data_IF_075543134279
#
_entry.id   IF_075543134279
#
_cell.length_a   1.000
_cell.length_b   1.000
_cell.length_c   1.000
_cell.angle_alpha   90.00
_cell.angle_beta   90.00
_cell.angle_gamma   90.00
#
_symmetry.space_group_name_H-M   'P 1'
#
loop_
_entity.id
_entity.type
_entity.pdbx_description
1 polymer ?
#
# COMPACT_ATOMS: atom_id res chain seq x y z
N UNK A 1 -14.44 -12.46 9.28
CA UNK A 1 -13.30 -12.84 8.23
C UNK A 1 -12.19 -13.69 8.95
N UNK A 2 -12.79 -14.73 8.68
CA UNK A 2 -12.02 -16.09 9.79
C UNK A 2 -11.10 -17.40 9.24
N UNK A 3 -10.08 -16.83 7.88
CA UNK A 3 -9.64 -17.00 7.23
C UNK A 3 -8.16 -17.00 7.32
N UNK A 4 -8.00 -15.94 7.38
CA UNK A 4 -6.56 -15.04 7.55
C UNK A 4 -6.69 -14.08 8.88
N UNK A 5 -6.57 -14.06 9.83
CA UNK A 5 -6.52 -13.17 11.46
C UNK A 5 -5.04 -12.73 11.22
N UNK A 6 -3.93 -13.79 10.97
CA UNK A 6 -2.39 -13.41 11.52
C UNK A 6 -2.20 -12.27 11.15
N UNK A 7 -2.72 -11.15 10.19
CA UNK A 7 -2.22 -9.63 9.87
C UNK A 7 -2.94 -8.75 10.66
N UNK A 8 -4.11 -8.89 11.42
CA UNK A 8 -4.73 -8.03 12.04
C UNK A 8 -4.12 -8.12 13.97
N UNK A 9 -4.41 -6.67 14.22
CA UNK A 9 -4.03 -6.99 15.90
C UNK A 9 -4.98 -8.13 16.49
N UNK A 10 -4.66 -8.43 17.42
CA UNK A 10 -5.44 -9.42 18.19
C UNK A 10 -6.37 -10.18 17.51
N UNK A 11 -6.27 -10.20 15.98
CA UNK A 11 -6.77 -11.34 15.29
C UNK A 11 -8.17 -10.59 14.61
N UNK A 12 -8.50 -9.60 15.50
CA UNK A 12 -9.84 -8.86 14.85
C UNK A 12 -9.75 -7.91 14.58
N UNK A 13 -10.66 -8.15 13.15
CA UNK A 13 -10.96 -7.19 12.22
C UNK A 13 -11.71 -5.22 12.22
N UNK A 14 -11.13 -4.74 11.15
CA UNK A 14 -11.76 -3.16 10.96
C UNK A 14 -13.08 -3.49 11.50
N UNK A 15 -14.29 -2.70 12.19
CA UNK A 15 -15.15 -1.86 12.16
C UNK A 15 -15.82 -1.25 10.75
N UNK A 16 -16.01 -1.45 9.06
CA UNK A 16 -16.27 -0.29 8.27
C UNK A 16 -18.31 -0.44 8.16
N UNK A 17 -18.87 0.43 8.27
CA UNK A 17 -19.99 1.13 8.25
C UNK A 17 -20.57 -0.04 6.81
N UNK A 18 -21.87 -0.80 6.62
CA UNK A 18 -21.95 -1.20 5.67
C UNK A 18 -21.45 -2.25 4.91
N UNK A 19 -20.40 -2.67 5.59
CA UNK A 19 -19.41 -3.62 4.83
C UNK A 19 -19.03 -4.46 5.62
N UNK A 20 -18.35 -4.75 6.87
CA UNK A 20 -17.60 -5.35 7.84
C UNK A 20 -18.58 -5.05 9.55
N UNK A 21 -19.30 -5.44 10.00
CA UNK A 21 -19.05 -5.36 11.32
C UNK A 21 -18.70 -6.60 12.06
N UNK A 22 -18.28 -6.38 13.40
CA UNK A 22 -17.47 -7.56 14.04
C UNK A 22 -17.24 -8.60 13.45
N UNK A 23 -16.68 -8.71 12.30
CA UNK A 23 -16.37 -9.81 11.62
C UNK A 23 -16.83 -10.34 10.64
N UNK A 24 -17.88 -10.12 10.86
CA UNK A 24 -19.11 -10.62 9.69
C UNK A 24 -19.46 -9.52 8.62
N UNK A 25 -19.40 -10.28 7.03
CA UNK A 25 -19.81 -9.52 6.05
C UNK A 25 -20.85 -9.30 6.09
N UNK A 26 -21.64 -8.06 5.49
CA UNK A 26 -22.75 -7.90 5.32
C UNK A 26 -23.57 -7.99 4.16
N UNK A 27 -22.95 -8.01 2.89
CA UNK A 27 -22.96 -8.29 1.54
C UNK A 27 -22.18 -9.41 1.04
N UNK A 28 -22.00 -10.53 1.62
CA UNK A 28 -21.56 -11.56 1.20
C UNK A 28 -21.31 -12.34 -0.06
N UNK A 29 -22.17 -11.59 -1.23
CA UNK A 29 -21.84 -11.68 -2.65
C UNK A 29 -21.45 -10.75 -3.40
N UNK A 30 -20.95 -9.23 -2.88
CA UNK A 30 -19.78 -8.45 -3.13
C UNK A 30 -18.80 -7.95 -2.00
N UNK A 31 -18.74 -8.59 -1.12
CA UNK A 31 -17.66 -7.93 -0.28
C UNK A 31 -17.03 -9.62 -0.50
N UNK A 32 -16.15 -9.51 -0.45
CA UNK A 32 -14.74 -11.12 -0.55
C UNK A 32 -13.33 -10.92 0.52
N UNK A 33 -13.06 -11.29 1.21
CA UNK A 33 -11.79 -11.43 2.15
C UNK A 33 -10.68 -12.19 1.34
N UNK A 34 -9.85 -11.29 1.11
CA UNK A 34 -8.86 -12.11 0.30
C UNK A 34 -7.35 -12.32 0.74
N UNK A 35 -6.97 -13.67 1.28
CA UNK A 35 -6.02 -14.54 1.63
C UNK A 35 -4.97 -14.05 0.92
N UNK A 36 -4.49 -12.89 0.46
CA UNK A 36 -3.22 -12.93 -0.09
C UNK A 36 -2.18 -14.06 -0.43
N UNK A 37 -2.12 -14.85 -1.01
CA UNK A 37 -1.28 -15.76 -1.16
C UNK A 37 -0.25 -16.17 -2.59
N UNK A 38 1.06 -15.58 -2.11
CA UNK A 38 2.08 -15.77 -2.81
C UNK A 38 3.15 -16.94 -2.96
N UNK A 39 3.50 -17.89 -3.72
CA UNK A 39 4.24 -19.11 -4.20
C UNK A 39 4.37 -19.52 -2.36
N UNK A 40 2.87 -19.70 -2.37
CA UNK A 40 2.10 -21.07 -1.13
C UNK A 40 2.48 -20.10 0.57
N UNK A 41 2.69 -19.13 0.31
CA UNK A 41 3.01 -18.48 1.64
C UNK A 41 1.97 -16.99 1.10
N UNK A 42 0.92 -16.94 2.66
CA UNK A 42 -0.38 -16.15 3.21
C UNK A 42 0.87 -14.76 3.10
N UNK A 43 0.57 -13.63 2.73
CA UNK A 43 1.99 -12.18 2.80
C UNK A 43 0.73 -11.34 3.29
N UNK A 44 -0.60 -11.32 3.27
CA UNK A 44 -1.75 -10.15 3.55
C UNK A 44 -2.45 -10.37 3.28
N UNK A 45 -3.82 -9.79 4.19
CA UNK A 45 -5.35 -9.50 4.05
C UNK A 45 -5.85 -8.38 3.15
N UNK A 46 -6.88 -8.58 2.80
CA UNK A 46 -7.30 -7.77 1.87
C UNK A 46 -8.99 -7.91 1.68
N UNK A 47 -9.79 -7.24 2.41
CA UNK A 47 -11.04 -6.83 2.15
C UNK A 47 -11.29 -6.37 0.90
N UNK A 48 -11.88 -7.16 -0.06
CA UNK A 48 -12.05 -6.63 -1.47
C UNK A 48 -13.90 -6.32 -1.96
N UNK A 49 -13.77 -5.01 -2.69
CA UNK A 49 -15.44 -4.70 -3.11
C UNK A 49 -15.26 -5.10 -4.76
N UNK A 50 -15.98 -6.20 -5.04
CA UNK A 50 -16.04 -7.03 -6.74
C UNK A 50 -17.15 -6.30 -7.49
N UNK A 51 -17.66 -5.38 -6.63
CA UNK A 51 -18.71 -4.51 -7.54
C UNK A 51 -17.93 -3.34 -7.97
N UNK A 52 -17.19 -2.53 -7.12
CA UNK A 52 -16.08 -1.21 -7.29
C UNK A 52 -14.76 -1.77 -7.97
N UNK A 53 -14.65 -3.09 -7.70
CA UNK A 53 -13.37 -3.29 -8.16
C UNK A 53 -11.57 -2.60 -7.45
N UNK A 54 -12.17 -2.52 -6.25
CA UNK A 54 -11.27 -2.06 -5.45
C UNK A 54 -10.95 -2.94 -4.27
N UNK A 55 -9.79 -2.72 -3.33
CA UNK A 55 -9.81 -2.75 -2.13
C UNK A 55 -10.86 -2.00 -1.27
N UNK A 56 -11.35 -2.22 -0.06
CA UNK A 56 -11.76 -1.97 1.02
C UNK A 56 -10.44 -1.30 1.52
N UNK A 57 -9.94 -2.21 2.56
CA UNK A 57 -8.72 -2.09 2.91
C UNK A 57 -7.81 -3.38 2.77
N UNK A 58 -6.86 -3.23 2.65
CA UNK A 58 -5.86 -4.25 2.93
C UNK A 58 -4.50 -3.94 4.47
N UNK A 59 -4.53 -5.13 5.31
CA UNK A 59 -3.79 -5.43 6.56
C UNK A 59 -3.24 -6.16 7.12
N UNK A 60 -1.72 -5.61 7.07
CA UNK A 60 -0.17 -6.15 7.05
C UNK A 60 0.34 -6.18 8.35
N UNK A 61 1.18 -7.17 8.56
CA UNK A 61 1.86 -6.78 9.56
C UNK A 61 3.94 -6.38 9.23
N UNK A 62 3.84 -5.24 9.84
CA UNK A 62 5.13 -4.61 9.32
C UNK A 62 6.42 -5.19 10.08
N UNK A 63 7.31 -5.78 9.58
CA UNK A 63 8.21 -6.41 9.99
C UNK A 63 9.43 -5.92 9.75
N UNK A 64 9.88 -4.84 9.57
CA UNK A 64 11.15 -4.21 8.61
C UNK A 64 11.37 -4.31 7.40
N UNK A 65 12.56 -3.96 7.03
CA UNK A 65 12.78 -4.83 5.74
C UNK A 65 14.23 -5.35 5.02
N UNK A 66 14.94 -6.52 5.04
CA UNK A 66 15.68 -7.12 4.74
C UNK A 66 16.70 -6.46 3.82
N UNK A 67 16.61 -5.05 3.15
CA UNK A 67 17.62 -4.14 2.50
C UNK A 67 17.00 -5.00 1.07
N UNK A 68 16.66 -5.76 0.55
CA UNK A 68 16.47 -7.08 -0.71
C UNK A 68 16.07 -5.98 -1.70
N UNK A 69 16.96 -5.61 -2.68
CA UNK A 69 16.58 -4.81 -3.30
C UNK A 69 15.78 -5.51 -4.93
N UNK A 70 14.12 -5.26 -4.91
CA UNK A 70 13.38 -6.28 -5.88
C UNK A 70 13.45 -5.19 -7.22
N UNK A 71 13.08 -5.84 -8.59
CA UNK A 71 12.87 -5.33 -9.82
C UNK A 71 11.21 -5.53 -9.98
N UNK A 72 10.64 -4.24 -10.59
CA UNK A 72 8.94 -4.24 -10.76
C UNK A 72 8.79 -5.61 -11.37
N UNK A 73 7.79 -6.47 -10.50
CA UNK A 73 7.44 -7.65 -11.22
C UNK A 73 6.15 -7.35 -12.01
N UNK A 74 5.57 -8.37 -12.59
CA UNK A 74 4.60 -8.06 -13.36
C UNK A 74 3.63 -8.13 -12.22
N UNK A 75 2.38 -7.46 -12.69
CA UNK A 75 0.83 -7.34 -12.28
C UNK A 75 0.19 -8.65 -12.37
N UNK A 76 -0.32 -8.73 -11.12
CA UNK A 76 -1.43 -9.68 -10.90
C UNK A 76 -2.85 -9.66 -10.11
N UNK A 77 -3.16 -10.77 -10.20
CA UNK A 77 -4.61 -11.19 -10.28
C UNK A 77 -5.08 -12.40 -9.77
N UNK A 78 -6.48 -12.47 -8.68
CA UNK A 78 -6.84 -13.25 -7.74
C UNK A 78 -7.60 -14.32 -8.41
N UNK A 79 -7.32 -15.74 -8.69
CA UNK A 79 -7.83 -16.86 -9.67
C UNK A 79 -9.28 -17.21 -8.77
N UNK A 80 -9.40 -17.17 -7.10
CA UNK A 80 -10.34 -17.61 -6.83
C UNK A 80 -11.62 -16.66 -6.66
N UNK A 81 -11.38 -15.46 -6.87
CA UNK A 81 -12.16 -14.01 -7.04
C UNK A 81 -13.15 -14.71 -8.50
N UNK A 82 -12.83 -15.13 -9.57
CA UNK A 82 -13.53 -15.48 -10.96
C UNK A 82 -14.14 -17.01 -11.40
N UNK A 83 -13.77 -17.69 -10.14
CA UNK A 83 -14.34 -18.84 -9.86
C UNK A 83 -13.65 -19.79 -8.93
N UNK A 84 -14.24 -20.13 -7.64
CA UNK A 84 -14.42 -20.44 -6.45
C UNK A 84 -13.14 -21.51 -6.02
N UNK A 85 -12.86 -22.58 -7.63
CA UNK A 85 -12.62 -23.95 -7.27
C UNK A 85 -10.96 -23.57 -8.32
N UNK A 86 -10.79 -22.19 -8.78
CA UNK A 86 -9.50 -21.73 -8.64
C UNK A 86 -8.32 -21.87 -7.87
N UNK A 87 -7.10 -22.13 -8.14
CA UNK A 87 -5.91 -21.60 -6.78
C UNK A 87 -6.19 -20.81 -5.97
N UNK A 88 -5.82 -20.80 -4.80
CA UNK A 88 -5.25 -19.43 -3.78
C UNK A 88 -4.22 -18.73 -4.36
N UNK A 89 -3.33 -19.05 -4.96
CA UNK A 89 -2.27 -18.29 -5.09
C UNK A 89 -1.65 -17.09 -6.34
N UNK A 90 -1.78 -15.93 -5.88
CA UNK A 90 -2.16 -15.18 -6.92
C UNK A 90 -1.51 -15.56 -8.08
N UNK A 91 -1.68 -15.21 -9.14
CA UNK A 91 -0.69 -15.59 -10.58
C UNK A 91 -0.74 -14.13 -11.74
N UNK A 92 0.43 -14.08 -12.26
CA UNK A 92 0.60 -12.92 -13.37
C UNK A 92 -0.80 -12.92 -14.43
N UNK A 93 -0.49 -11.73 -14.29
CA UNK A 93 -2.16 -11.08 -15.20
C UNK A 93 -1.97 -11.15 -16.43
N UNK A 94 -1.99 -12.11 -17.12
CA UNK A 94 -2.15 -12.45 -18.81
C UNK A 94 -2.90 -11.76 -19.58
N UNK A 95 -2.62 -10.79 -20.48
CA UNK A 95 -2.81 -9.60 -21.47
C UNK A 95 -4.49 -10.20 -21.88
N UNK A 96 -5.16 -8.93 -22.22
CA UNK A 96 -5.99 -9.44 -23.08
C UNK A 96 -7.71 -9.38 -22.51
N UNK A 97 -8.22 -10.14 -21.37
CA UNK A 97 -9.16 -10.43 -21.01
C UNK A 97 -9.46 -10.04 -19.73
N UNK A 98 -10.78 -8.97 -19.84
CA UNK A 98 -11.29 -8.08 -18.68
C UNK A 98 -11.54 -9.54 -17.42
N UNK A 99 -11.22 -8.93 -16.08
CA UNK A 99 -12.15 -10.18 -15.24
C UNK A 99 -13.10 -9.11 -15.11
N UNK A 100 -14.20 -10.25 -14.37
CA UNK A 100 -15.98 -10.30 -13.92
C UNK A 100 -15.67 -9.49 -12.59
N UNK A 101 -14.74 -10.34 -11.54
CA UNK A 101 -14.96 -9.73 -10.49
C UNK A 101 -13.98 -9.36 -9.51
N UNK A 102 -12.95 -8.67 -10.61
CA UNK A 102 -11.53 -7.52 -10.26
C UNK A 102 -11.31 -6.75 -11.26
N UNK A 103 -10.56 -6.36 -10.87
CA UNK A 103 -9.59 -5.07 -11.86
C UNK A 103 -8.53 -5.93 -12.83
N UNK A 104 -8.05 -5.48 -13.68
CA UNK A 104 -7.45 -6.26 -14.68
C UNK A 104 -6.39 -5.10 -15.14
N UNK A 105 -4.68 -5.80 -15.18
CA UNK A 105 -4.24 -4.82 -15.46
C UNK A 105 -4.38 -3.57 -16.95
N UNK A 106 -5.11 -4.05 -17.84
CA UNK A 106 -5.42 -3.36 -19.10
C UNK A 106 -6.43 -2.41 -18.40
N UNK A 107 -7.01 -2.54 -17.17
CA UNK A 107 -8.17 -1.24 -16.92
C UNK A 107 -6.69 0.19 -16.35
N UNK A 108 -6.19 -0.18 -16.21
CA UNK A 108 -5.55 0.80 -15.48
C UNK A 108 -4.34 1.49 -16.98
N UNK A 109 -4.21 0.50 -17.81
CA UNK A 109 -3.37 0.74 -18.98
C UNK A 109 -3.55 2.46 -19.87
N UNK A 110 -2.58 3.22 -19.69
CA UNK A 110 -3.26 4.40 -20.51
C UNK A 110 -4.73 5.63 -19.75
N UNK A 111 -4.19 5.44 -17.94
CA UNK A 111 -5.35 5.94 -17.27
C UNK A 111 -5.16 7.28 -17.09
N UNK A 112 -4.24 8.33 -17.18
CA UNK A 112 -3.91 9.56 -16.97
C UNK A 112 -4.95 10.18 -16.39
N UNK A 113 -5.19 11.01 -15.43
CA UNK A 113 -4.36 11.78 -14.52
C UNK A 113 -3.70 10.39 -13.28
N UNK A 114 -3.88 9.31 -13.44
CA UNK A 114 -4.24 7.83 -11.87
C UNK A 114 -2.74 7.12 -12.54
N UNK A 115 -2.05 6.76 -11.57
CA UNK A 115 -1.15 5.34 -11.24
C UNK A 115 -1.91 4.38 -10.53
N UNK A 116 -1.67 3.41 -10.38
CA UNK A 116 -1.74 2.34 -9.80
C UNK A 116 -1.07 2.19 -8.42
N UNK A 117 -2.12 3.27 -7.29
CA UNK A 117 -1.93 3.14 -5.65
C UNK A 117 -1.97 1.93 -5.26
N UNK A 118 -0.88 1.75 -4.01
CA UNK A 118 -0.82 0.05 -3.22
C UNK A 118 -1.54 1.07 -2.16
N UNK A 119 -2.28 -0.11 -0.98
CA UNK A 119 -2.60 0.23 0.22
C UNK A 119 -1.63 -0.70 1.21
N UNK A 120 -0.81 -1.63 0.71
CA UNK A 120 0.23 -2.57 0.93
C UNK A 120 1.38 -2.19 0.39
N UNK A 121 1.92 -1.27 0.96
CA UNK A 121 3.12 -0.20 -0.33
C UNK A 121 4.08 -1.46 -0.81
N UNK A 122 5.15 -1.28 -1.77
CA UNK A 122 6.14 -2.25 -1.86
C UNK A 122 7.37 -2.72 -0.84
N UNK A 123 7.17 -0.49 -0.56
CA UNK A 123 8.40 0.02 0.16
C UNK A 123 8.16 -1.05 1.80
N UNK A 124 7.63 -1.71 2.20
CA UNK A 124 6.84 -1.89 3.10
C UNK A 124 6.95 -3.77 3.13
N UNK A 125 7.20 -4.03 2.18
CA UNK A 125 7.47 -5.86 2.18
C UNK A 125 8.67 -6.18 3.09
N UNK A 126 8.87 -7.19 3.76
CA UNK A 126 9.69 -7.30 3.94
C UNK A 126 11.13 -8.31 3.78
N UNK A 127 10.38 -9.14 3.04
CA UNK A 127 11.49 -9.91 1.69
C UNK A 127 11.14 -9.52 0.68
N UNK A 128 11.96 -9.95 -0.79
CA UNK A 128 11.75 -9.54 -2.17
C UNK A 128 10.45 -10.03 -2.60
N UNK A 129 9.80 -11.49 -1.83
CA UNK A 129 8.58 -11.83 -2.16
C UNK A 129 7.24 -11.53 -1.79
N UNK A 130 7.36 -10.85 -0.53
CA UNK A 130 6.55 -9.97 0.34
C UNK A 130 6.30 -9.19 -0.70
N UNK A 131 7.32 -8.09 -0.97
CA UNK A 131 7.33 -7.29 -2.04
C UNK A 131 6.33 -7.18 -3.25
N UNK A 132 7.20 -8.81 -3.75
CA UNK A 132 6.58 -8.79 -5.02
C UNK A 132 5.15 -9.09 -4.99
N UNK A 133 4.13 -9.68 -4.19
CA UNK A 133 3.17 -9.84 -3.77
C UNK A 133 2.32 -8.61 -3.21
N UNK A 134 2.57 -7.08 -3.48
CA UNK A 134 1.92 -6.47 -3.11
C UNK A 134 1.35 -5.81 -4.45
N UNK A 135 1.85 -6.24 -5.67
CA UNK A 135 1.61 -6.33 -7.08
C UNK A 135 0.31 -6.84 -7.46
N UNK A 136 -0.25 -7.43 -6.75
CA UNK A 136 -2.23 -7.73 -7.13
C UNK A 136 -2.65 -7.24 -7.38
N UNK A 137 -3.42 -6.55 -8.27
CA UNK A 137 -4.64 -5.95 -8.49
C UNK A 137 -5.25 -5.25 -7.39
N UNK A 138 -6.06 -6.56 -6.77
CA UNK A 138 -7.14 -6.73 -5.25
C UNK A 138 -6.02 -5.53 -4.50
N UNK A 139 -5.04 -5.10 -4.72
CA UNK A 139 -4.52 -4.25 -3.32
C UNK A 139 -4.29 -3.00 -4.13
N UNK A 140 -4.65 -2.56 -5.30
CA UNK A 140 -4.73 -1.58 -6.08
C UNK A 140 -5.74 -0.33 -5.92
N UNK A 141 -5.41 0.72 -6.28
CA UNK A 141 -6.44 1.96 -6.57
C UNK A 141 -6.32 2.65 -7.31
N UNK A 142 -6.92 3.28 -8.46
CA UNK A 142 -6.77 4.56 -9.24
C UNK A 142 -6.41 5.45 -8.79
N UNK A 143 -4.60 5.85 -8.15
CA UNK A 143 -4.43 7.06 -7.29
C UNK A 143 -4.01 8.15 -8.37
N UNK A 144 -4.33 9.21 -7.67
CA UNK A 144 -3.79 10.23 -8.45
C UNK A 144 -2.68 10.78 -8.59
N UNK A 145 -1.57 11.02 -9.72
CA UNK A 145 -0.16 10.69 -10.24
C UNK A 145 0.36 12.07 -8.62
N UNK A 146 -0.23 13.10 -8.67
CA UNK A 146 0.46 13.53 -7.60
C UNK A 146 0.36 13.60 -5.86
N UNK A 147 -0.93 13.18 -5.77
CA UNK A 147 -0.81 12.72 -4.63
C UNK A 147 -0.43 11.34 -4.32
N UNK A 148 -0.32 10.01 -5.14
CA UNK A 148 0.52 8.87 -5.28
C UNK A 148 2.25 9.15 -4.85
N UNK A 149 2.66 10.01 -5.63
CA UNK A 149 3.86 10.29 -5.50
C UNK A 149 4.13 11.84 -4.86
N UNK A 150 3.81 12.50 -4.19
CA UNK A 150 4.00 13.29 -3.13
C UNK A 150 3.94 12.81 -2.17
N UNK A 151 2.55 13.83 -1.04
CA UNK A 151 2.24 13.82 0.05
C UNK A 151 1.63 12.16 0.76
N UNK A 152 1.39 11.55 -0.31
CA UNK A 152 1.08 10.06 -0.06
C UNK A 152 2.29 9.02 0.68
N UNK A 153 3.62 9.18 -0.48
CA UNK A 153 4.93 8.67 -0.56
C UNK A 153 5.54 8.99 0.16
N UNK A 154 5.34 10.43 1.06
CA UNK A 154 6.04 11.32 2.07
C UNK A 154 5.46 10.57 3.54
N UNK A 155 4.23 10.59 3.36
CA UNK A 155 3.31 9.83 4.38
C UNK A 155 3.93 8.40 4.53
N UNK A 156 3.99 7.43 3.68
CA UNK A 156 4.29 6.08 3.46
C UNK A 156 6.04 5.87 3.99
N UNK A 157 6.74 7.08 3.22
CA UNK A 157 8.23 7.31 4.03
C UNK A 157 8.08 7.59 5.02
N UNK A 158 7.47 8.06 6.01
CA UNK A 158 7.54 8.41 7.26
C UNK A 158 7.26 7.56 8.41
N UNK A 159 5.76 7.29 8.09
CA UNK A 159 5.19 5.56 8.61
C UNK A 159 6.43 4.59 9.02
N UNK A 160 7.28 3.98 7.64
CA UNK A 160 7.83 3.50 7.21
C UNK A 160 9.23 3.67 8.65
N UNK A 161 9.65 4.33 8.86
CA UNK A 161 10.94 5.55 9.76
C UNK A 161 10.07 5.47 10.46
N UNK A 162 8.83 5.53 10.93
CA UNK A 162 8.29 5.58 12.55
C UNK A 162 8.67 4.01 13.35
N UNK A 163 7.65 3.43 12.65
CA UNK A 163 7.66 2.03 12.44
C UNK A 163 9.22 1.30 13.61
N UNK A 164 9.54 1.39 12.43
CA UNK A 164 11.35 1.14 12.37
C UNK A 164 12.01 1.09 13.68
N UNK A 165 12.24 2.59 14.38
CA UNK A 165 12.43 3.59 15.59
C UNK A 165 11.71 2.98 16.82
N UNK A 166 9.94 3.05 16.09
CA UNK A 166 9.53 2.90 17.82
C UNK A 166 8.56 1.67 18.49
N UNK A 167 8.41 1.12 17.02
CA UNK A 167 7.37 -0.53 17.19
C UNK A 167 8.42 -1.79 17.36
N UNK A 168 9.10 -1.68 18.46
CA UNK A 168 9.65 -3.22 19.27
C UNK A 168 9.10 -3.73 19.95
N UNK A 169 8.64 -5.13 19.99
CA UNK A 169 7.66 -5.90 20.88
C UNK A 169 8.42 -6.53 22.02
N UNK A 170 7.89 -6.99 23.17
CA UNK A 170 8.62 -7.54 24.27
C UNK A 170 9.87 -8.69 24.14
N UNK A 171 9.58 -8.72 22.52
CA UNK A 171 10.62 -10.30 21.82
C UNK A 171 12.14 -9.54 21.39
N UNK A 172 11.76 -7.92 21.49
CA UNK A 172 13.01 -6.61 20.55
C UNK A 172 12.79 -7.51 19.30
N UNK A 173 11.45 -7.74 18.61
CA UNK A 173 11.41 -8.19 17.06
C UNK A 173 10.40 -7.20 16.87
N UNK A 174 11.03 -6.31 15.17
CA UNK A 174 10.36 -5.43 15.12
C UNK A 174 8.86 -5.53 14.67
N UNK A 175 7.63 -5.15 15.21
CA UNK A 175 6.25 -5.43 14.83
C UNK A 175 5.14 -4.62 15.11
N UNK A 176 4.68 -4.25 13.75
CA UNK A 176 3.81 -3.32 13.51
C UNK A 176 2.51 -3.61 13.32
N UNK A 177 1.24 -3.00 12.80
CA UNK A 177 -0.22 -3.51 12.51
C UNK A 177 -0.37 -2.34 11.65
N UNK A 178 -0.90 -2.21 10.19
CA UNK A 178 -0.82 -1.58 9.48
C UNK A 178 -2.31 -1.94 8.57
N UNK A 179 -3.30 -0.75 8.82
CA UNK A 179 -4.18 -1.20 8.00
C UNK A 179 -4.56 0.21 7.10
N UNK A 180 -4.69 0.20 5.87
CA UNK A 180 -4.80 1.15 4.78
C UNK A 180 -5.90 0.42 3.88
N UNK A 181 -6.91 1.77 3.49
CA UNK A 181 -8.25 1.61 2.80
C UNK A 181 -8.54 3.16 1.82
N UNK A 182 -9.39 2.75 0.98
CA UNK A 182 -9.89 3.65 0.03
C UNK A 182 -11.45 3.57 0.55
N UNK A 183 -12.14 4.96 0.35
CA UNK A 183 -13.17 4.92 0.22
C UNK A 183 -13.44 5.44 -1.17
N UNK A 184 -14.59 4.65 -1.10
CA UNK A 184 -14.93 4.85 -3.01
C UNK A 184 -15.70 6.15 -3.42
N UNK A 185 -14.86 6.55 -4.84
CA UNK A 185 -16.05 7.89 -5.15
C UNK A 185 -17.06 7.82 -6.09
N UNK A 186 -17.36 8.53 -7.15
CA UNK A 186 -18.46 8.67 -7.88
C UNK A 186 -17.77 8.34 -9.47
N UNK A 187 -16.81 8.46 -9.36
CA UNK A 187 -16.09 8.34 -10.91
C UNK A 187 -15.55 6.73 -11.09
N UNK A 188 -14.90 6.26 -12.15
CA UNK A 188 -14.32 4.75 -12.71
C UNK A 188 -13.33 5.14 -14.10
N UNK A 189 -11.86 4.59 -13.62
CA UNK A 189 -11.63 4.39 -14.74
C UNK A 189 -12.31 3.14 -15.72
N UNK A 190 -12.85 3.38 -17.09
CA UNK A 190 -13.43 2.73 -17.95
C UNK A 190 -14.64 1.97 -17.76
N UNK A 191 -14.95 2.75 -17.02
CA UNK A 191 -16.53 2.24 -16.48
C UNK A 191 -16.27 0.79 -15.80
N UNK A 192 -15.27 0.48 -15.31
CA UNK A 192 -14.78 -0.88 -14.37
C UNK A 192 -14.46 -0.39 -13.13
N UNK A 193 -13.42 -0.11 -12.85
CA UNK A 193 -12.58 0.07 -11.70
C UNK A 193 -13.18 1.87 -10.82
N UNK A 194 -13.68 1.99 -9.56
CA UNK A 194 -14.18 2.62 -8.98
C UNK A 194 -12.68 3.78 -8.52
N UNK A 195 -12.75 5.17 -8.91
CA UNK A 195 -11.77 5.92 -8.53
C UNK A 195 -12.53 6.19 -6.92
N UNK A 196 -11.37 6.18 -5.89
CA UNK A 196 -12.00 6.48 -4.77
C UNK A 196 -11.74 7.82 -4.73
N UNK A 197 -12.79 8.65 -3.86
CA UNK A 197 -12.59 10.03 -3.56
C UNK A 197 -11.68 10.24 -2.59
N UNK A 198 -11.32 9.53 -1.64
CA UNK A 198 -9.55 9.56 -0.36
C UNK A 198 -9.49 7.77 0.08
N UNK A 199 -8.06 7.96 -0.06
CA UNK A 199 -7.47 6.95 0.85
C UNK A 199 -7.09 7.30 2.06
N UNK A 200 -7.08 6.22 3.27
CA UNK A 200 -6.66 6.93 4.52
C UNK A 200 -5.53 5.31 5.03
N UNK A 201 -4.55 5.76 5.74
CA UNK A 201 -4.03 4.24 6.65
C UNK A 201 -3.89 4.84 7.95
N UNK A 202 -3.64 3.53 8.78
CA UNK A 202 -3.34 4.03 10.58
C UNK A 202 -2.89 2.79 10.37
N UNK A 203 -1.81 2.65 12.05
CA UNK A 203 -0.77 1.72 12.24
C UNK A 203 -1.31 1.61 13.69
N UNK A 204 -1.15 0.30 14.47
CA UNK A 204 -0.67 0.40 15.52
C UNK A 204 0.54 -0.43 16.38
N UNK A 205 1.35 -0.50 17.27
CA UNK A 205 1.90 -1.32 17.32
C UNK A 205 2.61 -0.99 19.22
N UNK A 206 3.33 -1.74 19.69
CA UNK A 206 3.78 -1.34 20.86
C UNK A 206 5.34 -1.59 20.73
N UNK A 207 5.56 -0.42 21.59
CA UNK A 207 7.17 0.15 22.24
C UNK A 207 7.42 -0.91 23.36
N UNK A 208 7.91 -1.90 23.43
CA UNK A 208 8.54 -2.23 24.55
C UNK A 208 9.82 -1.48 25.43
N UNK A 209 10.58 -0.16 25.28
CA UNK A 209 11.32 0.43 25.88
C UNK A 209 10.80 1.52 26.36
N UNK A 210 9.36 2.03 26.25
CA UNK A 210 8.68 2.88 26.70
C UNK A 210 7.54 1.99 27.54
N UNK A 211 7.36 0.73 27.17
CA UNK A 211 6.12 0.17 27.92
C UNK A 211 4.92 0.63 27.57
N UNK A 212 4.36 0.94 26.15
CA UNK A 212 3.36 1.63 26.14
C UNK A 212 2.82 1.22 24.30
N UNK A 213 1.52 1.12 23.96
CA UNK A 213 1.38 1.21 22.88
C UNK A 213 1.24 2.55 21.64
N UNK A 214 1.45 2.52 20.28
CA UNK A 214 1.56 3.55 19.73
C UNK A 214 0.63 3.54 18.83
N UNK A 215 -0.41 4.29 18.48
CA UNK A 215 -1.34 4.39 17.13
C UNK A 215 -1.32 5.72 16.48
N UNK A 216 -1.38 5.55 15.03
CA UNK A 216 -1.52 6.99 14.59
C UNK A 216 -2.66 6.70 12.75
N UNK A 217 -3.22 7.58 12.52
CA UNK A 217 -3.87 7.53 11.13
C UNK A 217 -3.49 8.52 10.84
N UNK A 218 -3.69 8.76 9.02
CA UNK A 218 -3.55 9.40 8.06
C UNK A 218 -5.07 9.15 7.09
N UNK A 219 -5.62 10.71 6.44
CA UNK A 219 -5.98 10.70 5.10
C UNK A 219 -5.75 11.57 4.22
N UNK A 220 -6.36 11.22 3.35
CA UNK A 220 -6.14 12.86 1.90
C UNK A 220 -6.76 12.45 0.78
N UNK A 221 -7.77 13.45 0.27
CA UNK A 221 -8.57 13.26 -1.20
C UNK A 221 -7.39 13.03 -2.08
N UNK A 222 -8.35 11.99 -2.67
CA UNK A 222 -7.36 11.50 -4.02
C UNK A 222 -8.08 12.36 -5.65
N UNK A 223 -8.18 13.23 -5.91
CA UNK A 223 -8.27 14.75 -6.47
C UNK A 223 -6.83 15.40 -7.39
N UNK A 224 -7.33 15.88 -8.09
CA UNK A 224 -6.37 16.29 -9.05
C UNK A 224 -6.23 17.72 -8.53
N UNK A 225 -4.89 18.36 -8.35
CA UNK A 225 -4.64 19.32 -7.93
C UNK A 225 -3.32 19.46 -7.47
N UNK A 226 -3.18 20.77 -6.70
CA UNK A 226 -1.99 20.66 -5.66
C UNK A 226 -2.37 20.38 -4.47
N UNK A 227 -1.64 19.51 -3.76
CA UNK A 227 -1.67 18.85 -2.10
C UNK A 227 -0.66 19.68 -1.37
N UNK A 228 -1.23 19.76 0.22
CA UNK A 228 0.19 20.21 0.87
C UNK A 228 1.01 18.80 0.68
N UNK A 229 1.97 18.80 0.92
CA UNK A 229 3.36 18.22 0.61
C UNK A 229 3.78 17.09 1.53
N UNK A 230 2.98 17.16 2.79
CA UNK A 230 2.74 16.45 3.60
C UNK A 230 1.60 15.92 4.06
N UNK A 231 1.20 15.06 4.90
CA UNK A 231 -0.04 14.64 5.04
C UNK A 231 -0.09 14.67 6.92
N UNK A 232 -0.99 15.36 7.71
CA UNK A 232 -0.53 15.36 8.87
C UNK A 232 -1.44 14.50 9.54
N UNK A 233 -0.35 13.66 10.94
CA UNK A 233 -0.85 12.26 11.82
C UNK A 233 -1.89 12.72 12.03
N UNK A 234 -2.68 12.12 12.81
CA UNK A 234 -4.12 11.99 13.07
C UNK A 234 -4.08 11.12 14.34
N UNK A 235 -5.02 11.07 15.10
CA UNK A 235 -5.81 10.43 15.88
C UNK A 235 -6.53 9.05 15.62
N UNK A 236 -6.67 8.15 16.05
CA UNK A 236 -7.49 7.01 15.44
C UNK A 236 -8.86 7.78 15.47
N UNK A 237 -9.44 8.35 17.22
CA UNK A 237 -10.62 8.95 16.93
C UNK A 237 -11.55 9.52 16.17
N UNK A 238 -10.18 10.51 15.52
CA UNK A 238 -10.83 11.41 14.49
C UNK A 238 -10.81 10.82 12.68
N UNK A 239 -10.18 9.49 12.99
CA UNK A 239 -10.41 8.95 11.94
C UNK A 239 -11.98 7.81 11.93
N UNK A 240 -12.28 7.90 13.15
CA UNK A 240 -13.58 7.05 13.29
C UNK A 240 -14.57 8.35 13.23
N UNK A 241 -14.33 9.63 13.47
CA UNK A 241 -15.46 10.65 13.45
C UNK A 241 -15.06 10.74 11.68
N UNK A 242 -14.32 11.00 11.01
CA UNK A 242 -14.00 11.49 9.45
C UNK A 242 -14.68 9.92 9.03
N UNK A 243 -14.32 8.94 8.97
CA UNK A 243 -15.17 7.71 8.29
C UNK A 243 -16.59 6.84 8.53
N UNK A 244 -16.33 6.66 9.96
CA UNK A 244 -17.23 6.24 10.92
C UNK A 244 -16.68 4.51 11.24
N UNK A 245 -14.94 4.70 11.15
CA UNK A 245 -14.46 3.24 11.06
C UNK A 245 -13.72 3.17 12.59
N UNK A 246 -13.96 1.60 12.65
CA UNK A 246 -13.27 1.24 14.16
C UNK A 246 -11.79 0.39 13.54
N UNK A 247 -10.52 0.63 13.36
CA UNK A 247 -9.44 -0.07 12.62
C UNK A 247 -9.03 -0.61 13.63
N UNK A 248 -8.62 -0.92 14.85
CA UNK A 248 -8.36 -1.64 15.57
C UNK A 248 -8.43 -2.01 16.66
N UNK A 249 -8.79 -2.72 17.68
CA UNK A 249 -8.97 -2.87 19.24
C UNK A 249 -9.12 -2.05 19.96
N UNK A 250 -9.87 -1.14 20.47
CA UNK A 250 -9.95 -0.26 21.80
C UNK A 250 -9.07 -0.36 22.67
N UNK A 251 -8.66 -2.08 23.09
CA UNK A 251 -8.40 -2.87 24.10
C UNK A 251 -6.76 -1.99 24.23
N UNK A 252 -6.01 -1.74 23.21
CA UNK A 252 -4.32 -1.89 23.22
C UNK A 252 -4.42 -0.64 22.51
N UNK A 253 -4.78 0.51 21.21
CA UNK A 253 -4.40 1.17 20.66
C UNK A 253 -4.99 2.52 21.19
N UNK A 254 -3.67 3.21 21.34
CA UNK A 254 -4.90 4.43 21.89
C UNK A 254 -5.36 5.37 20.94
N UNK A 255 -6.77 5.55 21.72
CA UNK A 255 -7.60 6.45 20.35
C UNK A 255 -7.34 7.94 20.05
N UNK A 256 -6.57 8.79 21.37
CA UNK A 256 -6.78 10.25 21.30
C UNK A 256 -5.80 10.44 21.50
N UNK A 257 -4.68 9.78 21.01
CA UNK A 257 -3.18 9.91 21.28
C UNK A 257 -2.62 9.61 20.17
N UNK A 258 -1.79 10.44 19.26
CA UNK A 258 -0.95 10.10 17.88
C UNK A 258 0.22 10.18 18.13
N UNK A 259 0.82 8.55 18.01
CA UNK A 259 2.23 8.53 18.07
C UNK A 259 3.32 9.45 17.96
N UNK A 260 2.94 10.41 16.57
CA UNK A 260 4.02 11.57 16.71
C UNK A 260 4.11 12.43 17.29
N UNK A 261 3.38 13.09 18.34
CA UNK A 261 3.25 13.76 19.00
C UNK A 261 4.01 14.37 20.06
N UNK A 262 5.07 13.43 20.49
CA UNK A 262 6.41 13.94 20.91
C UNK A 262 6.89 14.27 20.54
N UNK A 263 7.30 13.32 19.24
CA UNK A 263 8.41 13.75 18.49
C UNK A 263 8.51 15.44 17.41
N UNK A 264 6.53 15.47 17.27
CA UNK A 264 6.74 16.95 16.74
C UNK A 264 7.28 18.00 18.08
N UNK A 265 6.68 17.67 18.96
CA UNK A 265 7.30 18.86 20.08
C UNK A 265 8.48 18.59 20.56
N UNK A 266 9.37 17.61 20.10
CA UNK A 266 10.90 17.65 20.16
C UNK A 266 11.60 18.43 18.69
N UNK A 267 10.92 18.28 18.20
CA UNK A 267 11.29 19.32 16.91
C UNK A 267 10.75 20.50 16.68
N UNK A 268 10.05 20.68 17.41
CA UNK A 268 9.52 22.43 17.55
C UNK A 268 10.52 22.81 18.65
N UNK A 269 10.88 22.33 19.80
CA UNK A 269 11.61 22.65 21.06
C UNK A 269 13.10 23.19 20.08
N UNK A 270 13.47 21.99 19.16
CA UNK A 270 14.83 22.22 18.75
C UNK A 270 14.85 23.08 17.57
N UNK A 271 14.33 24.65 17.54
CA UNK A 271 13.72 25.35 16.55
C UNK A 271 13.63 24.75 14.85
N UNK A 272 13.33 23.47 14.74
CA UNK A 272 12.77 23.32 13.32
C UNK A 272 11.77 23.88 12.53
N UNK A 273 12.10 24.54 11.55
CA UNK A 273 10.68 24.52 10.64
C UNK A 273 9.91 23.91 10.05
N UNK A 274 8.44 23.95 10.71
CA UNK A 274 7.73 22.92 9.92
C UNK A 274 7.66 23.12 8.57
N UNK A 275 8.12 24.02 7.68
CA UNK A 275 8.40 23.89 6.21
C UNK A 275 8.92 22.64 5.75
N UNK A 276 10.18 21.66 6.44
CA UNK A 276 10.72 20.78 6.13
C UNK A 276 9.99 19.71 6.49
N UNK A 277 10.50 18.60 5.58
CA UNK A 277 9.42 17.27 5.54
C UNK A 277 8.89 16.78 6.88
N UNK A 278 7.78 16.88 7.06
CA UNK A 278 6.85 16.61 8.36
C UNK A 278 7.88 15.48 8.98
N UNK A 279 8.30 14.20 8.34
CA UNK A 279 8.75 12.84 9.37
C UNK A 279 10.06 13.10 10.29
N UNK A 280 9.45 13.37 11.59
CA UNK A 280 10.25 13.10 12.70
C UNK A 280 11.72 12.39 12.57
N UNK A 281 12.04 11.01 12.12
CA UNK A 281 13.17 10.43 11.88
C UNK A 281 13.91 10.64 10.15
N UNK A 282 12.93 11.25 9.22
CA UNK A 282 14.13 11.55 8.11
C UNK A 282 15.13 12.22 8.38
N UNK A 283 16.49 11.59 7.86
CA UNK A 283 17.60 12.93 7.91
C UNK A 283 17.51 14.34 7.11
N UNK A 284 17.41 15.70 7.86
CA UNK A 284 17.51 16.70 7.06
C UNK A 284 18.24 16.59 5.94
N UNK A 285 18.03 16.59 4.34
CA UNK A 285 18.52 16.77 3.32
C UNK A 285 19.53 18.62 3.76
N UNK A 286 20.88 18.78 4.36
CA UNK A 286 21.49 19.78 4.53
C UNK A 286 22.29 20.48 3.03
N UNK A 287 21.39 20.77 2.43
CA UNK A 287 21.68 21.49 1.01
C UNK A 287 22.84 22.87 1.52
N UNK A 288 23.98 22.14 2.09
CA UNK A 288 25.47 22.84 1.58
C UNK A 288 26.06 22.92 0.43
N UNK A 289 25.47 23.92 -0.27
CA UNK A 289 25.74 24.11 -1.54
C UNK A 289 27.43 24.65 -1.34
N UNK A 290 28.31 23.76 -1.11
CA UNK A 290 29.26 24.20 -1.41
C UNK A 290 29.62 25.28 -2.96
N UNK A 291 30.72 26.09 -2.89
CA UNK A 291 30.94 26.97 -3.80
C UNK A 291 32.04 26.16 -4.41
N UNK A 292 31.62 25.94 -6.26
CA UNK A 292 32.36 25.57 -7.04
C UNK A 292 34.37 25.98 -6.77
N UNK A 293 35.10 24.82 -6.30
CA UNK A 293 36.59 24.75 -6.08
C UNK A 293 37.07 25.24 -7.97
N UNK A 294 37.76 26.15 -8.29
CA UNK A 294 38.00 26.21 -9.53
C UNK A 294 39.42 25.35 -9.62
N UNK A 295 39.82 24.63 -10.48
CA UNK A 295 41.08 24.12 -11.10
C UNK A 295 41.25 24.09 -12.01
N UNK A 296 42.30 24.39 -12.93
CA UNK A 296 42.69 25.18 -14.59
C UNK A 296 43.02 23.84 -15.64
N UNK A 297 42.43 23.72 -16.17
CA UNK A 297 42.85 22.76 -17.40
C UNK A 297 43.03 23.71 -18.61
N UNK A 298 43.99 23.41 -19.70
CA UNK A 298 44.33 24.29 -20.67
C UNK A 298 44.04 23.51 -22.07
N UNK A 299 44.15 24.37 -23.11
CA UNK A 299 42.75 24.08 -23.85
C UNK A 299 42.96 23.15 -25.25
N UNK A 300 42.03 22.13 -25.65
CA UNK A 300 41.84 21.96 -27.09
C UNK A 300 40.45 22.74 -27.65
N UNK A 301 40.92 22.76 -29.02
CA UNK A 301 40.08 23.50 -29.87
C UNK A 301 39.18 23.01 -30.76
N UNK A 302 37.61 23.73 -30.59
CA UNK A 302 36.92 23.98 -31.89
C UNK A 302 35.64 24.88 -31.67
N UNK A 303 36.14 25.91 -32.56
CA UNK A 303 34.82 26.47 -33.46
C UNK A 303 33.61 26.43 -32.41
N UNK A 304 32.97 27.37 -32.09
CA UNK A 304 31.59 28.79 -33.71
C UNK A 304 31.26 29.90 -32.79
N UNK A 305 31.01 30.71 -33.02
CA UNK A 305 30.35 31.93 -32.81
C UNK A 305 29.19 31.71 -32.63
N UNK A 306 28.59 32.88 -31.96
CA UNK A 306 27.55 33.91 -31.66
C UNK A 306 27.35 35.22 -30.70
N UNK A 307 27.26 36.04 -31.33
CA UNK A 307 26.85 36.93 -30.20
C UNK A 307 25.77 37.60 -29.75
N UNK A 308 25.41 37.74 -28.35
CA UNK A 308 24.45 38.96 -28.32
C UNK A 308 24.36 39.77 -26.77
N UNK A 309 25.24 40.55 -26.61
CA UNK A 309 24.50 42.01 -25.74
C UNK A 309 23.97 41.51 -24.60
N UNK A 310 24.40 41.97 -23.14
CA UNK A 310 24.33 42.85 -22.14
C UNK A 310 23.15 43.71 -22.11
N UNK A 311 21.98 43.41 -21.02
CA UNK A 311 21.69 44.39 -20.38
C UNK A 311 21.02 44.81 -19.37
N UNK A 312 22.11 45.67 -18.06
CA UNK A 312 21.00 45.43 -16.82
C UNK A 312 20.66 46.73 -16.38
N UNK A 313 19.22 47.08 -15.86
CA UNK A 313 19.14 47.86 -15.12
C UNK A 313 18.52 47.80 -13.74
N UNK A 314 18.32 49.04 -12.83
CA UNK A 314 17.84 48.73 -11.49
C UNK A 314 16.88 49.49 -11.43
N UNK A 315 16.74 49.38 -9.84
CA UNK A 315 15.55 50.48 -9.23
C UNK A 315 14.08 49.91 -8.97
N UNK A 316 13.34 49.79 -8.76
CA UNK A 316 13.13 51.06 -7.49
C UNK A 316 12.07 50.29 -5.85
N UNK A 317 12.63 51.29 -4.63
CA UNK A 317 11.56 50.88 -3.63
C UNK A 317 10.34 51.53 -3.85
N UNK A 318 9.47 51.21 -3.22
CA UNK A 318 8.71 51.82 -2.64
C UNK A 318 7.72 51.23 -1.43
N UNK A 319 7.95 51.98 -0.22
CA UNK A 319 7.00 51.81 1.05
C UNK A 319 5.34 52.28 1.22
N UNK A 320 4.79 51.52 1.27
CA UNK A 320 3.77 52.17 2.02
C UNK A 320 3.29 51.04 3.32
N UNK A 321 2.51 51.65 4.69
CA UNK A 321 1.86 50.92 5.24
C UNK A 321 0.58 51.51 5.87
N UNK A 322 -0.46 51.17 6.98
CA UNK A 322 -1.39 50.57 6.67
C UNK A 322 -2.69 51.61 6.79
N UNK A 323 -4.23 50.64 6.20
CA UNK A 323 -4.87 51.23 6.42
C UNK A 323 -5.69 49.76 7.27
N UNK A 324 -6.65 50.64 8.43
CA UNK A 324 -7.70 50.06 9.60
C UNK A 324 -8.51 51.18 9.39
N UNK A 325 -9.64 51.11 9.45
CA UNK A 325 -10.76 50.90 10.83
C UNK A 325 -12.15 50.15 10.58
N UNK A 326 -12.95 49.79 11.78
CA UNK A 326 -14.10 49.03 12.26
C UNK A 326 -14.26 48.00 12.28
N UNK A 327 -13.89 47.24 13.49
CA UNK A 327 -14.62 47.13 14.58
C UNK A 327 -16.60 46.84 14.52
N UNK A 328 -16.84 45.65 14.35
CA UNK A 328 -18.08 45.43 15.26
C UNK A 328 -18.52 43.93 15.94
N UNK A 329 -18.88 43.98 17.14
CA UNK A 329 -19.14 42.60 18.11
C UNK A 329 -19.90 43.06 19.12
N UNK A 330 -20.86 42.11 20.16
CA UNK A 330 -21.12 41.31 19.59
C UNK A 330 -23.04 41.56 19.18
N UNK A 331 -23.84 40.24 19.07
CA UNK A 331 -25.00 39.98 19.67
C UNK A 331 -24.98 39.10 20.60
N UNK A 332 -25.89 38.67 21.60
CA UNK A 332 -26.27 38.21 23.06
C UNK A 332 -27.21 37.67 22.99
N UNK A 333 -27.66 36.21 22.62
CA UNK A 333 -28.70 35.23 23.30
C UNK A 333 -28.82 34.54 24.20
N UNK A 334 -29.92 34.57 25.33
CA UNK A 334 -29.38 34.30 26.64
C UNK A 334 -30.06 33.43 27.15
N UNK A 335 -29.75 32.62 27.72
CA UNK A 335 -30.08 31.69 28.84
C UNK A 335 -31.83 31.12 28.62
N UNK A 336 -31.72 29.84 29.48
CA UNK A 336 -32.77 29.06 30.19
C UNK A 336 -34.44 28.31 30.04
N UNK A 337 -33.98 26.88 31.07
CA UNK A 337 -33.20 26.17 31.74
C UNK A 337 -33.92 24.52 31.99
N UNK A 338 -32.75 23.82 32.13
CA UNK A 338 -32.95 22.53 33.00
C UNK A 338 -34.35 21.60 33.07
N UNK A 339 -34.41 20.53 32.91
CA UNK A 339 -35.39 19.24 33.35
C UNK A 339 -34.25 18.26 33.43
N UNK A 340 -34.58 17.62 34.90
CA UNK A 340 -33.86 16.56 35.17
C UNK A 340 -34.95 15.30 35.67
N UNK A 341 -34.10 14.17 35.94
CA UNK A 341 -35.05 12.91 36.63
C UNK A 341 -35.40 12.11 35.55
N UNK A 342 -34.92 10.62 35.75
CA UNK A 342 -33.75 9.61 36.94
C UNK A 342 -32.92 8.54 36.13
N UNK A 343 -32.07 8.33 36.62
CA UNK A 343 -32.03 6.41 36.56
C UNK A 343 -32.85 5.46 37.25
N UNK A 344 -32.95 4.45 36.22
CA UNK A 344 -33.24 3.61 36.81
C UNK A 344 -32.34 2.24 36.53
N UNK A 345 -32.06 1.10 36.88
CA UNK A 345 -31.61 -0.09 37.44
C UNK A 345 -31.15 -0.58 36.02
N UNK A 346 -29.39 -1.02 36.36
CA UNK A 346 -29.39 -2.20 36.14
C UNK A 346 -30.03 -3.80 35.86
N UNK A 347 -29.86 -4.95 35.18
CA UNK A 347 -30.12 -6.14 35.66
C UNK A 347 -28.84 -6.89 35.80
N UNK A 348 -28.62 -7.08 37.05
CA UNK A 348 -27.27 -8.34 37.30
C UNK A 348 -27.57 -9.07 36.74
N UNK A 349 -26.57 -10.19 35.71
CA UNK A 349 -26.21 -11.15 35.15
C UNK A 349 -24.88 -11.60 36.25
N UNK A 350 -26.01 -13.04 36.75
CA UNK A 350 -24.61 -13.72 37.66
C UNK A 350 -23.77 -14.43 37.00
N UNK A 351 -22.76 -14.32 37.57
CA UNK A 351 -21.62 -15.13 37.18
C UNK A 351 -21.71 -16.41 37.95
N UNK A 352 -22.04 -17.11 36.61
CA UNK A 352 -21.51 -18.83 36.85
C UNK A 352 -19.80 -18.83 36.25
N UNK A 353 -19.22 -19.25 37.73
CA UNK A 353 -17.92 -19.87 37.24
C UNK A 353 -18.17 -21.73 36.59
N UNK A 354 -17.57 -21.70 35.52
CA UNK A 354 -17.43 -23.19 34.84
C UNK A 354 -15.51 -23.01 34.79
N UNK A 355 -15.00 -23.56 35.63
CA UNK A 355 -13.89 -24.21 35.54
C UNK A 355 -13.38 -25.35 34.84
N UNK A 356 -12.90 -25.25 33.53
CA UNK A 356 -12.65 -26.59 32.45
C UNK A 356 -10.98 -25.45 31.91
N UNK A 357 -10.21 -26.45 32.50
CA UNK A 357 -8.93 -26.42 32.14
C UNK A 357 -8.59 -27.29 30.99
N UNK A 358 -7.78 -27.12 30.30
CA UNK A 358 -7.72 -28.08 28.82
C UNK A 358 -6.11 -28.53 29.42
N UNK A 359 -6.14 -29.65 29.82
CA UNK A 359 -5.40 -29.97 30.42
C UNK A 359 -4.32 -30.50 29.38
N UNK A 360 -3.11 -29.89 28.74
CA UNK A 360 -1.99 -30.74 27.61
C UNK A 360 -1.71 -32.66 27.81
N UNK A 361 -1.57 -33.36 27.58
CA UNK A 361 -0.94 -34.38 27.23
C UNK A 361 0.42 -34.59 26.60
N UNK A 362 1.44 -34.76 27.00
CA UNK A 362 3.20 -34.56 25.93
C UNK A 362 3.15 -36.25 25.83
N UNK A 363 3.32 -36.69 24.77
CA UNK A 363 4.39 -37.77 24.26
C UNK A 363 4.33 -39.28 25.42
N UNK A 364 4.23 -40.57 24.83
CA UNK A 364 4.98 -41.61 24.77
C UNK A 364 5.57 -42.57 24.23
N UNK A 365 6.18 -42.93 23.71
CA UNK A 365 6.74 -43.89 22.89
C UNK A 365 6.99 -45.32 23.66
N UNK A 366 6.35 -46.57 22.95
CA UNK A 366 7.81 -47.07 23.12
C UNK A 366 8.60 -47.75 21.36
N UNK A 367 9.45 -48.72 22.04
CA UNK A 367 10.40 -49.22 21.02
C UNK A 367 10.03 -50.49 20.54
N UNK A 368 10.21 -51.13 18.98
CA UNK A 368 11.02 -52.29 18.74
C UNK A 368 10.19 -53.83 19.07
N UNK A 369 10.10 -54.51 18.70
CA UNK A 369 11.25 -55.35 17.33
C UNK A 369 10.97 -55.96 16.61
N UNK A 370 11.85 -56.12 15.32
CA UNK A 370 12.41 -57.24 14.30
C UNK A 370 11.90 -58.11 13.90
N UNK A 371 12.52 -58.78 12.49
CA UNK A 371 12.23 -59.79 11.88
C UNK A 371 11.27 -60.64 11.43
N UNK A 372 11.39 -61.23 10.18
CA UNK A 372 13.11 -61.84 9.41
C UNK A 372 12.36 -61.92 7.79
N UNK A 373 13.49 -62.12 7.23
CA UNK A 373 13.39 -63.12 5.62
C UNK A 373 13.16 -62.73 4.08
N UNK A 374 13.54 -63.12 3.38
CA UNK A 374 14.46 -63.49 2.33
C UNK A 374 14.84 -63.25 1.63
N UNK A 375 15.43 -62.59 0.49
CA UNK A 375 17.23 -62.97 0.17
C UNK A 375 17.15 -63.63 -1.00
N UNK A 376 17.71 -62.75 -2.07
CA UNK A 376 18.93 -63.40 -3.08
C UNK A 376 18.90 -62.00 -4.39
N UNK A 377 20.00 -61.05 -4.21
CA UNK A 377 21.43 -61.93 -4.62
C UNK A 377 20.92 -61.76 -6.00
N UNK A 378 22.49 -61.04 -6.85
CA UNK A 378 23.94 -60.51 -6.38
C UNK A 378 24.31 -59.57 -7.68
N UNK A 379 24.96 -58.78 -7.25
CA UNK A 379 25.88 -57.66 -8.35
C UNK A 379 27.50 -58.24 -9.23
N UNK A 380 27.98 -57.93 -10.39
CA UNK A 380 28.55 -56.70 -10.31
C UNK A 380 28.37 -56.45 -11.64
N UNK A 381 29.38 -55.09 -12.45
CA UNK A 381 29.19 -54.56 -13.65
C UNK A 381 30.35 -54.62 -14.89
N UNK A 382 30.73 -54.42 -15.91
CA UNK A 382 31.83 -54.08 -16.58
C UNK A 382 31.08 -52.97 -17.62
N UNK A 383 32.57 -52.51 -17.88
CA UNK A 383 33.02 -51.30 -19.18
C UNK A 383 32.94 -52.21 -20.46
N UNK A 384 32.98 -51.47 -22.21
CA UNK A 384 33.40 -50.36 -22.57
C UNK A 384 32.56 -49.75 -23.92
N UNK A 385 33.31 -48.66 -24.65
CA UNK A 385 33.59 -48.21 -25.61
C UNK A 385 32.91 -48.91 -27.24
N UNK A 386 32.12 -47.90 -27.99
CA UNK A 386 32.62 -47.47 -29.46
C UNK A 386 30.84 -47.60 -30.44
N UNK A 387 31.75 -46.43 -31.37
CA UNK A 387 30.99 -46.48 -32.69
C UNK A 387 29.59 -45.76 -32.57
N UNK A 388 29.31 -44.84 -33.43
CA UNK A 388 29.13 -44.10 -34.64
C UNK A 388 27.26 -43.82 -35.03
N UNK A 389 26.91 -43.11 -35.72
CA UNK A 389 26.50 -42.11 -37.07
C UNK A 389 24.96 -41.86 -36.18
N UNK A 390 25.16 -40.38 -36.51
CA UNK A 390 23.48 -39.51 -37.00
C UNK A 390 23.48 -40.13 -38.12
N UNK A 391 22.24 -39.53 -38.37
CA UNK A 391 21.51 -38.58 -39.92
C UNK A 391 20.45 -37.91 -39.51
N UNK A 392 20.64 -36.22 -40.06
CA UNK A 392 20.46 -35.35 -40.14
C UNK A 392 19.43 -34.92 -41.48
N UNK A 393 18.88 -33.89 -42.00
CA UNK A 393 18.27 -33.01 -43.10
C UNK A 393 17.33 -33.66 -43.60
N UNK A 394 16.37 -33.17 -44.45
CA UNK A 394 16.48 -31.68 -44.70
C UNK A 394 15.16 -30.68 -44.45
N UNK A 395 15.42 -29.04 -44.29
CA UNK A 395 14.84 -28.61 -45.09
C UNK A 395 15.09 -28.00 -46.75
N UNK A 396 14.22 -27.67 -47.20
CA UNK A 396 14.91 -26.94 -48.43
C UNK A 396 13.88 -25.47 -48.66
N UNK A 397 14.44 -25.02 -49.70
CA UNK A 397 14.61 -23.46 -49.81
C UNK A 397 13.44 -22.56 -50.48
N UNK A 398 13.65 -21.24 -50.77
CA UNK A 398 13.14 -20.41 -51.72
C UNK A 398 13.22 -20.64 -52.85
N UNK A 399 12.74 -19.51 -54.16
CA UNK A 399 12.73 -18.47 -54.68
C UNK A 399 12.72 -17.28 -54.96
N UNK A 400 13.41 -16.39 -54.98
CA UNK A 400 13.09 -15.12 -55.10
C UNK A 400 12.58 -14.55 -56.76
N UNK A 401 11.61 -13.74 -56.79
CA UNK A 401 11.76 -13.40 -58.07
C UNK A 401 11.08 -11.39 -57.69
N UNK A 402 12.03 -10.52 -58.51
CA UNK A 402 11.55 -9.15 -58.03
C UNK A 402 10.10 -8.46 -58.43
N UNK A 403 10.29 -6.91 -57.26
CA UNK A 403 9.30 -6.13 -58.07
C UNK A 403 8.06 -5.52 -58.63
N UNK A 404 7.55 -5.29 -57.91
CA UNK A 404 7.27 -3.51 -58.28
C UNK A 404 5.75 -2.85 -57.69
N UNK A 405 6.08 -1.37 -57.42
CA UNK A 405 5.02 -0.50 -56.96
C UNK A 405 4.02 -0.41 -57.52
N UNK A 406 2.75 -0.11 -57.14
CA UNK A 406 1.43 1.07 -57.65
C UNK A 406 1.24 1.06 -56.06
N UNK A 407 0.30 2.43 -55.89
CA UNK A 407 -0.45 3.01 -54.60
C UNK A 407 -1.83 3.06 -55.58
N UNK A 408 -2.78 2.80 -55.29
CA UNK A 408 -4.59 3.13 -55.09
C UNK A 408 -5.16 3.53 -54.22
N UNK A 409 -5.82 4.63 -53.81
CA UNK A 409 -6.22 5.68 -53.20
C UNK A 409 -7.86 5.46 -53.84
N UNK A 410 -9.19 4.91 -53.65
CA UNK A 410 -10.48 5.36 -54.07
C UNK A 410 -10.99 6.45 -53.86
N UNK A 411 -10.97 7.55 -54.50
CA UNK A 411 -11.65 8.67 -54.61
C UNK A 411 -12.86 8.71 -54.36
N UNK A 412 -13.76 9.73 -54.00
CA UNK A 412 -14.92 10.03 -53.44
C UNK A 412 -15.44 10.87 -55.02
N UNK A 413 -16.79 10.25 -55.26
CA UNK A 413 -17.76 10.69 -56.55
C UNK A 413 -17.90 11.91 -56.09
N UNK A 414 -17.63 13.73 -56.31
CA UNK A 414 -18.77 14.45 -55.71
C UNK A 414 -19.56 14.88 -56.79
N UNK A 415 -20.82 15.46 -56.25
CA UNK A 415 -21.91 15.80 -56.83
C UNK A 415 -21.64 16.98 -57.39
N UNK A 416 -22.01 17.21 -58.57
CA UNK A 416 -22.11 18.53 -59.18
C UNK A 416 -23.34 19.98 -58.77
N UNK A 417 -22.95 21.22 -58.37
CA UNK A 417 -23.79 22.55 -58.69
C UNK A 417 -22.36 23.35 -59.21
#
# INVERSE_FOLDING_TARGET
MAHCPWFLLEEKTPNVPDVLQDGTILDQNRYKVICQTFKNKRRFVTLYDTRNKIPVFSAFKYRGTDGTKSNRPLWRMEPQLERKTNAINMRNDKKRNQKKNQASNSDYLFSDPYNRGHLFPNSYGFDKEDRDSTFTLTNIVPQVKNFNGGSWAEMERCVQCFLNKHCINSFNLLEGFVVTGAKPGNTQLKERVNIPSLLWSAFCCYNHTKDKWLAAAYWGDNVPGEHSRNLEPKTLAELHEQLGFEVFPGTQCPLREHALQEEQSRRRRRGISASSSFCPCLPQTSTTSAPPTTTPSFPSSTVSTTLSTTLSTTTDKTTTVPITPATTKPQTYTTNPLTTIPATSEPQYNSIIMTSTPTIPASSEPKTNSTNQTSTAFIPASTESQTNQTPTIPATSEPQINSTSSTSTPTIPATSE
#
